data_IF_380194246233
#
_entry.id   IF_380194246233
#
_cell.length_a   1.000
_cell.length_b   1.000
_cell.length_c   1.000
_cell.angle_alpha   90.00
_cell.angle_beta   90.00
_cell.angle_gamma   90.00
#
_symmetry.space_group_name_H-M   'P 1'
#
loop_
_entity.id
_entity.type
_entity.pdbx_description
1 polymer ?
#
# COMPACT_ATOMS: atom_id res chain seq x y z
N UNK A 1 7.90 -2.98 -1.89
CA UNK A 1 8.54 -2.32 -0.69
C UNK A 1 10.02 -3.59 -0.95
N UNK A 2 10.26 -2.87 -0.59
CA UNK A 2 11.87 -3.28 -0.34
C UNK A 2 12.24 -2.85 1.36
N UNK A 3 12.59 -3.23 1.78
CA UNK A 3 13.22 -2.87 3.22
C UNK A 3 13.26 -1.82 3.36
N UNK A 4 13.83 -0.63 2.81
CA UNK A 4 13.84 0.78 3.44
C UNK A 4 12.40 1.32 3.77
N UNK A 5 11.44 1.29 2.85
CA UNK A 5 10.44 2.05 2.92
C UNK A 5 9.61 1.99 4.36
N UNK A 6 9.63 0.72 4.71
CA UNK A 6 9.02 0.35 5.95
C UNK A 6 9.82 1.98 7.03
N UNK A 7 10.80 1.91 6.87
CA UNK A 7 11.66 2.72 8.02
C UNK A 7 11.49 4.39 8.20
N UNK A 8 10.53 4.79 6.78
CA UNK A 8 10.18 6.57 6.89
C UNK A 8 9.20 6.59 7.61
N UNK A 9 8.65 5.66 7.87
CA UNK A 9 7.19 5.93 9.15
C UNK A 9 7.82 5.86 10.62
N UNK A 10 9.24 5.48 11.11
CA UNK A 10 9.53 5.14 12.63
C UNK A 10 10.27 6.36 12.73
N UNK A 11 10.51 7.46 12.45
CA UNK A 11 11.35 8.58 13.07
C UNK A 11 11.04 10.26 13.57
N UNK A 12 9.92 9.92 14.19
CA UNK A 12 9.83 10.83 15.69
C UNK A 12 8.87 10.62 16.47
N UNK A 13 9.60 9.91 17.33
CA UNK A 13 9.63 10.63 19.01
C UNK A 13 9.73 10.22 20.28
N UNK A 14 10.23 10.81 20.98
CA UNK A 14 10.71 10.07 22.56
C UNK A 14 10.16 11.09 23.64
N UNK A 15 9.76 9.97 24.94
CA UNK A 15 9.61 11.05 26.07
C UNK A 15 8.36 12.01 26.37
N UNK A 16 7.77 12.45 27.06
CA UNK A 16 7.12 12.05 28.38
C UNK A 16 5.74 11.52 28.95
N UNK A 17 5.15 11.41 29.59
CA UNK A 17 5.48 10.17 30.51
C UNK A 17 4.90 10.47 32.42
N UNK A 18 3.70 9.58 32.30
CA UNK A 18 3.05 9.53 33.48
C UNK A 18 2.85 8.18 33.94
N UNK A 19 2.58 7.73 35.29
CA UNK A 19 2.39 6.61 36.17
C UNK A 19 1.48 5.73 36.23
N UNK A 20 0.12 6.49 35.97
CA UNK A 20 -1.28 5.91 36.28
C UNK A 20 -1.63 4.84 34.86
N UNK A 21 -0.82 5.54 33.42
CA UNK A 21 -1.27 4.95 32.27
C UNK A 21 -0.47 3.66 32.20
N UNK A 22 0.62 3.06 32.81
CA UNK A 22 1.89 2.62 32.15
C UNK A 22 1.22 0.89 31.82
N UNK A 23 0.08 0.78 32.67
CA UNK A 23 -0.45 -0.87 32.58
C UNK A 23 -1.55 -1.64 31.33
N UNK A 24 -2.04 -0.08 30.49
CA UNK A 24 -2.50 0.12 29.29
C UNK A 24 -1.76 0.22 28.35
N UNK A 25 -0.65 1.27 28.82
CA UNK A 25 0.37 1.52 27.61
C UNK A 25 1.32 0.09 27.55
N UNK A 26 1.43 -0.80 28.52
CA UNK A 26 2.30 -1.45 28.28
C UNK A 26 1.74 -3.18 27.55
N UNK A 27 0.36 -2.56 27.27
CA UNK A 27 -0.49 -3.63 26.79
C UNK A 27 -1.05 -3.50 25.15
N UNK A 28 -0.58 -2.28 24.51
CA UNK A 28 -0.29 -1.44 23.43
C UNK A 28 0.97 -1.40 22.70
N UNK A 29 1.91 -1.01 23.52
CA UNK A 29 3.22 -0.52 23.25
C UNK A 29 4.05 -2.51 23.26
N UNK A 30 4.46 -3.21 22.53
CA UNK A 30 5.53 -4.08 22.51
C UNK A 30 6.73 -3.92 22.24
N UNK A 31 7.79 -3.92 23.05
CA UNK A 31 9.40 -3.42 22.72
C UNK A 31 9.89 -4.90 22.72
N UNK A 32 10.45 -4.77 21.80
CA UNK A 32 11.39 -6.40 21.62
C UNK A 32 12.88 -5.81 20.74
N UNK A 33 13.10 -4.60 20.73
CA UNK A 33 14.35 -4.22 20.38
C UNK A 33 15.44 -5.00 20.35
N UNK A 34 16.50 -5.06 19.79
CA UNK A 34 17.67 -5.53 19.71
C UNK A 34 18.34 -6.67 20.68
N UNK A 35 16.82 -7.71 20.49
CA UNK A 35 17.21 -8.98 21.80
C UNK A 35 18.03 -10.32 20.50
N UNK A 36 18.30 -9.74 19.29
CA UNK A 36 18.45 -11.00 19.01
C UNK A 36 17.65 -12.42 18.50
N UNK A 37 16.53 -11.44 18.12
CA UNK A 37 15.30 -12.82 17.92
C UNK A 37 15.06 -13.01 16.50
N UNK A 38 14.56 -14.29 16.33
CA UNK A 38 14.00 -14.50 14.98
C UNK A 38 12.63 -14.87 14.88
N UNK A 39 11.92 -14.52 15.66
CA UNK A 39 10.27 -14.68 15.57
C UNK A 39 10.29 -13.68 16.76
N UNK A 40 8.65 -13.39 16.50
CA UNK A 40 7.80 -12.45 17.66
C UNK A 40 7.45 -12.83 18.61
N UNK A 41 8.12 -13.13 19.82
CA UNK A 41 7.43 -13.57 21.14
C UNK A 41 5.90 -13.30 21.25
N UNK A 42 5.52 -14.17 22.47
CA UNK A 42 3.91 -13.89 23.03
C UNK A 42 3.47 -12.36 23.24
N UNK A 43 3.06 -11.33 22.41
CA UNK A 43 2.47 -10.22 22.76
C UNK A 43 1.47 -10.31 22.77
N UNK A 44 0.90 -9.22 23.13
CA UNK A 44 -0.48 -9.38 23.68
C UNK A 44 -1.33 -8.87 22.45
N UNK A 45 -2.56 -9.58 22.35
CA UNK A 45 -3.62 -9.21 21.60
C UNK A 45 -4.04 -7.73 21.03
N UNK A 46 -3.72 -6.98 22.14
CA UNK A 46 -4.50 -5.66 21.47
C UNK A 46 -3.40 -4.69 20.97
N UNK A 47 -1.92 -5.18 20.81
CA UNK A 47 -0.70 -4.30 20.53
C UNK A 47 -0.61 -3.77 19.54
N UNK A 48 -0.93 -2.30 19.02
CA UNK A 48 -0.77 -1.50 18.17
C UNK A 48 0.24 -0.78 17.84
N UNK A 49 1.39 -0.93 18.71
CA UNK A 49 2.97 -0.68 18.42
C UNK A 49 3.78 -1.96 18.94
N UNK A 50 4.27 -2.40 18.19
CA UNK A 50 5.39 -3.60 18.10
C UNK A 50 6.79 -2.90 17.45
N UNK A 51 7.85 -2.65 18.55
CA UNK A 51 9.18 -2.46 18.09
C UNK A 51 9.51 -3.83 18.44
N UNK A 52 10.41 -4.51 16.75
CA UNK A 52 11.07 -5.55 16.85
C UNK A 52 12.57 -5.45 16.02
N UNK A 53 13.02 -4.06 16.12
CA UNK A 53 14.02 -3.74 15.35
C UNK A 53 15.29 -4.27 15.82
N UNK A 54 16.57 -4.32 15.12
CA UNK A 54 17.81 -4.52 15.91
C UNK A 54 17.60 -5.81 15.81
N UNK A 55 16.45 -6.77 15.34
CA UNK A 55 16.71 -7.99 15.75
C UNK A 55 17.41 -9.20 14.04
N UNK A 56 17.03 -10.14 14.25
CA UNK A 56 17.57 -11.04 12.99
C UNK A 56 16.48 -11.90 12.56
N UNK A 57 15.70 -11.19 11.44
CA UNK A 57 14.64 -11.74 10.44
C UNK A 57 14.87 -11.40 9.10
N UNK A 58 15.20 -13.07 8.72
CA UNK A 58 15.62 -12.73 6.99
C UNK A 58 14.86 -13.05 6.15
N UNK A 59 13.56 -13.49 6.52
CA UNK A 59 12.65 -13.91 5.77
C UNK A 59 11.09 -13.76 7.06
N UNK A 60 10.30 -12.94 5.79
CA UNK A 60 8.82 -12.89 6.23
C UNK A 60 8.10 -13.47 6.20
N UNK A 61 7.07 -14.06 6.71
CA UNK A 61 5.94 -15.11 6.82
C UNK A 61 5.06 -15.01 7.60
N UNK A 62 4.07 -15.86 7.51
CA UNK A 62 2.09 -15.18 8.36
C UNK A 62 2.91 -16.17 9.65
N UNK A 63 3.54 -17.32 9.91
CA UNK A 63 3.83 -17.44 11.09
C UNK A 63 4.44 -16.93 12.14
N UNK A 64 5.49 -15.29 11.23
CA UNK A 64 6.34 -15.17 12.82
C UNK A 64 5.16 -14.17 13.12
N UNK A 65 4.58 -13.25 12.81
CA UNK A 65 3.18 -12.34 13.30
C UNK A 65 2.02 -13.01 14.21
N UNK A 66 2.29 -12.97 15.26
CA UNK A 66 0.66 -13.46 15.93
C UNK A 66 -0.45 -12.38 15.38
N UNK A 67 -1.41 -13.00 15.74
CA UNK A 67 -2.90 -12.29 15.32
C UNK A 67 -3.49 -11.02 16.07
N UNK A 68 -1.90 -9.96 15.52
CA UNK A 68 -2.49 -8.46 15.91
C UNK A 68 -3.42 -7.99 15.26
N UNK A 69 -4.76 -7.78 15.05
CA UNK A 69 -5.25 -7.33 14.15
C UNK A 69 -5.72 -6.05 14.28
N UNK A 70 -5.22 -5.83 15.79
CA UNK A 70 -5.34 -3.99 16.34
C UNK A 70 -3.74 -3.49 15.65
N UNK A 71 -2.70 -4.01 14.98
CA UNK A 71 -1.52 -3.67 14.65
C UNK A 71 -1.42 -2.18 14.16
N UNK A 72 -1.07 -1.39 14.39
CA UNK A 72 -1.20 -0.12 13.66
C UNK A 72 0.60 0.23 12.74
N UNK A 73 1.46 -0.16 13.48
CA UNK A 73 2.78 0.50 14.09
C UNK A 73 3.26 -0.76 14.27
N UNK A 74 4.26 -1.13 13.45
CA UNK A 74 5.25 -2.70 13.69
C UNK A 74 7.07 -1.98 12.82
N UNK A 75 7.46 -1.75 13.71
CA UNK A 75 9.14 -1.63 13.35
C UNK A 75 9.92 -2.99 12.90
N UNK A 76 10.22 -3.11 11.76
CA UNK A 76 11.10 -3.72 11.47
C UNK A 76 13.23 -3.15 10.87
N UNK A 77 13.37 -2.02 11.35
CA UNK A 77 14.63 -1.37 11.33
C UNK A 77 15.63 -2.37 11.75
N UNK A 78 16.65 -2.56 10.50
CA UNK A 78 18.02 -3.32 10.53
C UNK A 78 17.36 -4.41 11.03
N UNK A 79 16.33 -5.55 11.03
CA UNK A 79 16.10 -6.75 10.80
C UNK A 79 16.93 -7.71 9.82
N UNK A 80 17.50 -7.34 8.76
CA UNK A 80 18.19 -7.82 7.75
C UNK A 80 17.12 -8.93 6.49
N UNK A 81 15.57 -7.83 6.74
CA UNK A 81 15.31 -8.76 5.69
C UNK A 81 15.71 -8.77 4.27
N UNK A 82 15.56 -10.12 4.19
CA UNK A 82 16.20 -10.55 2.60
C UNK A 82 14.79 -10.86 1.51
N UNK A 83 13.84 -11.67 2.31
CA UNK A 83 12.79 -12.12 1.48
C UNK A 83 11.54 -12.09 2.14
N UNK A 84 10.19 -11.57 1.63
CA UNK A 84 8.86 -11.58 1.68
C UNK A 84 8.57 -12.26 1.09
N UNK A 85 7.97 -13.58 1.99
CA UNK A 85 7.04 -14.74 1.00
C UNK A 85 5.36 -14.22 1.26
N UNK A 86 5.00 -14.79 0.33
CA UNK A 86 3.71 -14.76 -0.39
C UNK A 86 2.41 -14.57 0.67
N UNK A 87 2.65 -15.23 2.02
CA UNK A 87 1.92 -15.11 3.40
C UNK A 87 2.29 -14.23 4.23
N UNK A 88 3.40 -13.04 3.59
CA UNK A 88 3.43 -13.05 4.92
C UNK A 88 2.42 -11.71 5.19
N UNK A 89 1.56 -11.36 4.34
CA UNK A 89 0.93 -10.40 4.78
C UNK A 89 -0.72 -10.73 5.09
N UNK A 90 -1.21 -12.27 5.21
CA UNK A 90 -2.27 -13.20 5.75
C UNK A 90 -3.12 -12.12 7.07
N UNK A 91 -2.57 -11.82 7.70
CA UNK A 91 -2.98 -10.71 8.76
C UNK A 91 -3.87 -9.70 8.37
N UNK A 92 -3.64 -8.73 7.25
CA UNK A 92 -3.98 -8.03 7.02
C UNK A 92 -5.00 -8.02 5.70
N UNK A 93 -5.22 -9.63 5.21
CA UNK A 93 -6.50 -9.90 4.59
C UNK A 93 -7.31 -10.66 5.53
N UNK A 94 -6.85 -11.03 7.19
CA UNK A 94 -7.76 -11.27 7.95
C UNK A 94 -8.17 -9.88 8.10
N UNK A 95 -7.85 -9.17 8.19
CA UNK A 95 -8.13 -7.42 9.09
C UNK A 95 -9.26 -6.99 7.64
N UNK A 96 -9.00 -7.35 6.99
CA UNK A 96 -9.66 -6.73 5.60
C UNK A 96 -11.03 -7.39 5.62
N UNK A 97 -11.08 -8.92 6.02
CA UNK A 97 -11.95 -9.35 6.11
C UNK A 97 -13.18 -9.11 7.07
N UNK A 98 -12.49 -8.73 8.31
CA UNK A 98 -13.73 -8.25 9.52
C UNK A 98 -13.50 -7.15 9.41
N UNK A 99 -12.97 -6.21 8.27
CA UNK A 99 -14.07 -4.72 7.93
C UNK A 99 -15.31 -5.11 6.79
N UNK A 100 -15.06 -5.99 6.13
CA UNK A 100 -16.42 -6.46 5.24
C UNK A 100 -17.40 -6.90 6.11
N UNK A 101 -16.68 -7.89 7.17
CA UNK A 101 -17.70 -8.74 7.90
C UNK A 101 -18.57 -7.65 9.00
N UNK A 102 -18.26 -6.43 9.10
CA UNK A 102 -18.37 -5.51 10.37
C UNK A 102 -19.41 -4.95 9.73
N UNK A 103 -19.49 -4.63 8.55
CA UNK A 103 -20.20 -3.60 7.51
C UNK A 103 -19.53 -2.52 7.30
N UNK A 104 -18.32 -2.05 7.29
CA UNK A 104 -17.73 -1.14 6.99
C UNK A 104 -18.75 0.44 6.82
N UNK A 105 -18.55 1.57 7.29
CA UNK A 105 -19.16 2.41 7.38
C UNK A 105 -18.36 3.60 6.90
N UNK A 106 -18.48 4.26 5.78
CA UNK A 106 -18.00 5.34 5.14
C UNK A 106 -17.98 6.34 5.72
N UNK A 107 -17.24 7.32 6.18
CA UNK A 107 -17.10 8.60 7.21
C UNK A 107 -18.33 9.49 6.21
N UNK A 108 -19.58 10.19 6.83
CA UNK A 108 -20.33 10.84 6.11
C UNK A 108 -20.28 11.99 5.60
N UNK A 109 -18.67 12.31 5.62
CA UNK A 109 -18.04 13.59 5.10
C UNK A 109 -16.32 13.42 4.41
N UNK A 110 -16.35 12.02 3.97
CA UNK A 110 -15.05 11.61 3.04
C UNK A 110 -15.11 12.37 1.54
N UNK A 111 -14.82 14.10 1.60
CA UNK A 111 -14.17 14.60 0.61
C UNK A 111 -13.52 13.67 -0.56
N UNK A 112 -13.84 13.64 -1.49
CA UNK A 112 -12.95 13.59 -2.35
C UNK A 112 -11.83 14.38 -3.12
N UNK A 113 -10.97 14.18 -2.26
CA UNK A 113 -9.29 14.78 -1.73
C UNK A 113 -8.37 14.62 -3.23
N UNK A 114 -8.17 13.45 -3.95
CA UNK A 114 -7.74 13.14 -5.03
C UNK A 114 -8.29 12.85 -6.04
N UNK A 115 -7.06 12.97 -6.81
CA UNK A 115 -7.80 12.23 -8.49
C UNK A 115 -7.51 11.17 -8.46
N UNK A 116 -6.68 10.56 -8.23
CA UNK A 116 -6.47 9.56 -8.34
C UNK A 116 -5.40 8.45 -7.31
N UNK A 117 -5.52 7.38 -6.33
CA UNK A 117 -4.49 6.96 -5.47
C UNK A 117 -3.69 6.09 -6.47
N UNK A 118 -2.33 6.01 -6.34
CA UNK A 118 -1.19 5.19 -6.97
C UNK A 118 -1.02 4.36 -6.05
N UNK A 119 -1.07 2.96 -6.83
CA UNK A 119 -0.62 1.75 -6.51
C UNK A 119 0.93 1.46 -7.36
N UNK A 120 2.33 1.19 -6.51
CA UNK A 120 3.53 0.76 -6.98
C UNK A 120 4.45 0.37 -6.20
N UNK A 121 5.51 -0.79 -7.05
CA UNK A 121 6.49 -0.88 -6.13
C UNK A 121 7.23 0.47 -5.38
N UNK A 122 7.63 0.52 -4.19
CA UNK A 122 9.37 0.84 -4.16
C UNK A 122 10.34 1.28 -4.75
N UNK A 123 10.30 0.03 -5.51
CA UNK A 123 11.70 -0.15 -6.49
C UNK A 123 11.12 0.84 -7.93
N UNK A 124 9.74 0.98 -8.10
CA UNK A 124 9.30 2.11 -9.33
C UNK A 124 9.42 3.59 -8.76
N UNK A 125 9.82 3.43 -7.23
CA UNK A 125 9.33 5.20 -6.75
C UNK A 125 10.19 5.91 -7.45
N UNK A 126 11.74 6.52 -7.90
CA UNK A 126 12.22 7.26 -8.97
C UNK A 126 11.19 7.45 -10.20
N UNK A 127 10.77 6.70 -10.65
CA UNK A 127 9.73 7.10 -12.01
C UNK A 127 8.28 7.75 -11.45
N UNK A 128 7.66 6.87 -10.69
CA UNK A 128 6.85 7.42 -10.22
C UNK A 128 6.75 9.14 -9.59
N UNK A 129 7.86 9.53 -9.01
CA UNK A 129 7.90 11.12 -8.36
C UNK A 129 8.77 11.64 -9.92
N UNK A 130 9.65 11.04 -10.71
CA UNK A 130 10.29 12.00 -11.45
C UNK A 130 9.52 12.14 -13.00
N UNK A 131 8.53 11.40 -12.76
CA UNK A 131 7.64 11.10 -14.25
C UNK A 131 6.05 11.06 -14.38
N UNK A 132 5.76 10.28 -12.85
CA UNK A 132 4.32 10.52 -12.48
C UNK A 132 3.97 11.32 -12.20
N UNK A 133 4.31 11.75 -11.23
CA UNK A 133 3.82 13.09 -10.65
C UNK A 133 4.12 14.01 -10.82
N UNK A 134 5.27 14.61 -11.26
CA UNK A 134 6.06 15.60 -12.43
C UNK A 134 4.91 16.06 -14.16
N UNK A 135 4.33 14.78 -14.74
CA UNK A 135 3.29 15.27 -15.30
C UNK A 135 2.15 15.37 -14.79
N UNK A 136 1.72 14.66 -13.92
CA UNK A 136 -0.16 14.75 -13.16
C UNK A 136 0.09 15.67 -12.66
N UNK A 137 0.43 16.34 -11.61
CA UNK A 137 0.61 17.53 -10.65
C UNK A 137 0.97 18.63 -10.79
N UNK A 138 1.73 18.93 -11.78
CA UNK A 138 2.53 20.27 -12.19
C UNK A 138 1.81 20.53 -13.85
N UNK A 139 1.25 19.22 -13.97
CA UNK A 139 0.37 19.59 -15.65
C UNK A 139 -1.12 20.72 -15.50
N UNK A 140 -1.39 20.80 -16.59
CA UNK A 140 -2.81 21.79 -16.54
C UNK A 140 -4.02 20.78 -16.84
N UNK A 141 -5.44 21.21 -16.61
CA UNK A 141 -5.13 21.52 -14.78
C UNK A 141 -4.28 20.32 -14.16
N UNK A 142 -3.74 21.16 -12.94
CA UNK A 142 -3.55 19.84 -11.94
C UNK A 142 -4.44 18.58 -11.64
N UNK A 143 -3.56 17.26 -11.58
CA UNK A 143 -3.79 16.40 -10.53
C UNK A 143 -3.33 15.98 -9.43
N UNK A 144 -4.29 15.75 -8.67
CA UNK A 144 -4.03 15.55 -7.22
C UNK A 144 -3.80 13.87 -7.35
N UNK A 145 -2.67 13.63 -6.88
CA UNK A 145 -2.16 12.11 -6.25
C UNK A 145 -2.38 11.55 -4.99
N UNK A 146 -2.96 10.53 -4.56
CA UNK A 146 -2.36 9.75 -3.26
C UNK A 146 -1.64 8.98 -3.60
N UNK A 147 -0.45 9.17 -2.71
CA UNK A 147 0.92 8.00 -2.55
C UNK A 147 0.78 7.60 -1.36
N UNK A 148 1.25 6.14 -1.10
CA UNK A 148 1.64 6.02 -0.02
C UNK A 148 2.90 6.26 1.20
N UNK A 149 3.69 6.62 0.20
CA UNK A 149 4.69 7.98 1.18
C UNK A 149 4.43 8.88 1.38
N UNK A 150 3.50 9.57 1.69
CA UNK A 150 3.34 11.54 1.28
C UNK A 150 1.81 11.67 2.29
N UNK A 151 0.97 10.45 1.81
CA UNK A 151 -0.59 11.26 2.23
C UNK A 151 -1.49 9.97 3.11
N UNK A 152 -0.61 9.00 3.51
CA UNK A 152 -1.18 7.93 4.39
C UNK A 152 -1.20 8.66 6.02
N UNK A 153 -2.11 8.41 6.97
CA UNK A 153 -1.73 8.52 8.14
C UNK A 153 -1.09 8.07 8.52
N UNK A 154 -0.12 8.37 9.83
CA UNK A 154 0.90 7.93 10.45
C UNK A 154 -0.10 7.19 11.83
N UNK A 155 0.06 6.20 12.87
CA UNK A 155 -0.33 5.15 13.43
C UNK A 155 -1.71 5.19 13.11
N UNK A 156 -2.61 5.71 11.92
CA UNK A 156 -3.52 4.47 11.20
C UNK A 156 -3.31 3.41 10.57
N UNK A 157 -4.11 2.72 10.51
CA UNK A 157 -3.90 1.10 10.14
C UNK A 157 -3.73 0.94 8.68
N UNK A 158 -2.82 0.69 8.20
CA UNK A 158 -2.45 0.18 6.74
C UNK A 158 -3.06 -0.37 5.76
N UNK A 159 -4.06 -1.08 6.56
CA UNK A 159 -5.34 -1.64 5.65
C UNK A 159 -6.40 -0.70 5.64
N UNK A 160 -6.30 0.62 6.48
CA UNK A 160 -7.27 1.15 6.76
C UNK A 160 -6.47 2.49 5.71
N UNK A 161 -5.69 3.01 6.00
CA UNK A 161 -5.09 3.85 4.99
C UNK A 161 -5.07 3.66 3.75
N UNK A 162 -4.97 2.30 2.99
CA UNK A 162 -5.33 2.41 1.68
C UNK A 162 -6.73 2.03 1.20
N UNK A 163 -8.07 1.83 2.16
CA UNK A 163 -9.01 1.95 2.25
C UNK A 163 -10.04 3.38 1.98
N UNK A 164 -9.31 4.45 3.38
CA UNK A 164 -9.83 5.69 3.45
C UNK A 164 -9.23 6.50 2.32
N UNK A 165 -7.97 6.93 2.68
CA UNK A 165 -7.01 7.64 2.22
C UNK A 165 -6.71 7.28 0.18
N UNK A 166 -6.44 5.89 0.37
CA UNK A 166 -6.22 5.84 -0.98
C UNK A 166 -7.50 5.00 -2.24
N UNK A 167 -8.43 4.50 -1.63
CA UNK A 167 -10.00 3.76 -2.55
C UNK A 167 -10.47 5.12 -2.15
N UNK A 168 -11.40 5.56 -1.00
CA UNK A 168 -12.06 6.20 -0.76
C UNK A 168 -11.91 7.86 -1.20
N UNK A 169 -10.63 7.82 -0.62
CA UNK A 169 -10.62 9.56 -0.63
C UNK A 169 -9.92 10.11 -2.27
N UNK A 170 -9.59 9.06 -2.80
CA UNK A 170 -9.24 9.27 -4.38
C UNK A 170 -10.55 9.06 -5.41
N UNK A 171 -11.36 9.49 -6.24
CA UNK A 171 -11.78 9.35 -7.58
C UNK A 171 -11.77 7.61 -8.16
N UNK A 172 -10.31 7.61 -8.59
CA UNK A 172 -9.97 6.37 -9.46
C UNK A 172 -8.54 5.69 -9.10
N UNK A 173 -8.01 4.45 -9.06
CA UNK A 173 -6.90 3.64 -8.71
C UNK A 173 -5.80 4.04 -10.57
N UNK A 174 -4.85 3.73 -10.18
CA UNK A 174 -3.10 3.96 -10.92
C UNK A 174 -2.87 3.14 -10.41
N UNK A 175 -2.54 1.91 -10.89
CA UNK A 175 -1.70 1.20 -10.86
C UNK A 175 -0.92 0.21 -11.97
N UNK A 176 0.74 1.09 -11.14
CA UNK A 176 1.83 0.67 -11.81
C UNK A 176 2.65 -0.49 -12.04
N UNK A 177 2.18 -1.27 -12.67
CA UNK A 177 3.03 -2.90 -13.33
C UNK A 177 4.37 -2.19 -13.94
N UNK A 178 4.69 -3.10 -13.17
CA UNK A 178 6.49 -4.01 -13.48
C UNK A 178 7.05 -5.63 -13.04
N UNK A 179 7.46 -5.33 -13.43
CA UNK A 179 8.51 -7.17 -12.20
C UNK A 179 8.55 -6.66 -10.92
N UNK A 180 8.96 -5.58 -10.59
CA UNK A 180 9.04 -5.56 -8.66
C UNK A 180 7.73 -5.27 -8.57
N UNK A 181 6.54 -4.63 -9.13
CA UNK A 181 5.31 -5.02 -8.46
C UNK A 181 4.90 -6.40 -8.97
N UNK A 182 5.02 -7.40 -9.61
CA UNK A 182 4.56 -8.59 -9.90
C UNK A 182 5.24 -9.52 -8.38
N UNK A 183 6.62 -9.20 -8.52
CA UNK A 183 7.07 -10.23 -7.00
C UNK A 183 6.75 -9.35 -5.33
N UNK A 184 6.39 -8.12 -5.59
CA UNK A 184 5.90 -7.55 -4.18
C UNK A 184 4.69 -7.73 -3.73
N UNK A 185 4.58 -9.16 -2.92
CA UNK A 185 3.43 -9.54 -2.14
C UNK A 185 2.89 -8.58 -1.38
N UNK A 186 2.98 -7.22 -1.26
CA UNK A 186 2.46 -5.93 -0.52
C UNK A 186 1.71 -5.33 -2.01
N UNK A 187 2.40 -5.18 -3.02
CA UNK A 187 1.41 -4.44 -3.99
C UNK A 187 0.88 -5.04 -4.57
N UNK A 188 0.27 -6.54 -4.54
CA UNK A 188 -0.43 -7.43 -4.76
C UNK A 188 -1.74 -8.01 -3.97
N UNK A 189 -1.27 -7.43 -2.12
CA UNK A 189 -2.32 -7.28 -1.44
C UNK A 189 -3.15 -6.22 -1.93
N UNK A 190 -2.53 -4.43 -1.89
CA UNK A 190 -3.18 -3.14 -2.06
C UNK A 190 -3.90 -3.24 -3.11
N UNK A 191 -3.38 -4.00 -4.56
CA UNK A 191 -4.16 -4.30 -5.68
C UNK A 191 -5.98 -5.29 -5.54
N UNK A 192 -5.53 -6.09 -4.47
CA UNK A 192 -6.74 -6.95 -4.20
C UNK A 192 -7.86 -6.53 -3.31
N UNK A 193 -7.26 -5.19 -2.71
CA UNK A 193 -7.89 -5.11 -1.70
C UNK A 193 -8.76 -3.59 -2.23
N UNK A 194 -8.02 -3.10 -3.48
CA UNK A 194 -8.46 -2.14 -4.33
C UNK A 194 -9.28 -2.41 -5.23
N UNK A 195 -9.03 -3.58 -5.71
CA UNK A 195 -10.21 -4.45 -6.61
C UNK A 195 -11.41 -5.27 -6.19
N UNK A 196 -11.46 -5.54 -4.88
CA UNK A 196 -12.58 -5.93 -4.21
C UNK A 196 -13.53 -4.94 -3.65
N UNK A 197 -12.60 -3.75 -3.29
CA UNK A 197 -13.58 -2.31 -2.99
C UNK A 197 -14.28 -1.88 -4.28
N UNK A 198 -13.78 -1.87 -5.16
CA UNK A 198 -13.95 -1.53 -6.59
C UNK A 198 -14.79 -2.00 -7.16
N UNK A 199 -15.27 -3.25 -7.10
CA UNK A 199 -16.13 -4.83 -7.14
C UNK A 199 -17.56 -4.11 -6.69
N UNK A 200 -17.40 -4.16 -5.43
CA UNK A 200 -18.48 -3.77 -4.16
C UNK A 200 -19.20 -2.36 -4.64
N UNK A 201 -18.31 -1.13 -4.55
CA UNK A 201 -18.89 -0.28 -4.84
C UNK A 201 -19.40 0.23 -6.33
N UNK A 202 -19.27 -0.96 -7.41
CA UNK A 202 -20.19 -1.46 -8.73
C UNK A 202 -19.01 -0.56 -9.90
N UNK A 203 -18.16 0.49 -9.36
CA UNK A 203 -16.99 1.07 -10.00
C UNK A 203 -15.78 0.96 -10.17
N UNK A 204 -15.63 0.19 -11.55
CA UNK A 204 -14.24 -0.57 -11.58
C UNK A 204 -13.14 0.42 -11.93
N UNK A 205 -13.02 1.60 -11.23
CA UNK A 205 -12.08 3.01 -11.53
C UNK A 205 -10.81 2.66 -11.64
N UNK A 206 -10.01 1.07 -11.98
CA UNK A 206 -8.94 1.12 -12.13
C UNK A 206 -8.21 1.50 -13.05
N UNK A 207 -7.21 2.03 -13.51
CA UNK A 207 -6.18 2.41 -14.94
C UNK A 207 -4.47 1.67 -14.21
N UNK A 208 -4.61 0.67 -15.45
CA UNK A 208 -3.13 -0.04 -15.37
C UNK A 208 -2.36 0.78 -16.09
N UNK A 209 -1.27 1.43 -15.77
CA UNK A 209 -0.27 1.43 -16.38
C UNK A 209 0.51 0.24 -16.73
N UNK A 210 1.01 -0.12 -17.72
CA UNK A 210 2.58 -1.06 -17.87
C UNK A 210 3.71 -0.50 -17.97
N UNK A 211 4.39 -0.50 -16.73
CA UNK A 211 5.84 0.41 -16.97
C UNK A 211 7.15 -0.39 -17.86
N UNK A 212 7.43 -1.20 -18.38
CA UNK A 212 8.19 -2.27 -18.91
C UNK A 212 7.52 -3.52 -19.30
N UNK A 213 7.89 -4.00 -20.28
CA UNK A 213 7.10 -5.34 -20.50
C UNK A 213 7.36 -6.81 -19.87
N UNK A 214 6.52 -7.20 -19.60
CA UNK A 214 6.41 -8.45 -18.00
C UNK A 214 5.86 -9.20 -19.16
N UNK A 215 6.35 -10.66 -19.12
CA UNK A 215 5.89 -11.54 -18.96
C UNK A 215 4.83 -12.58 -18.85
N UNK A 216 3.58 -12.53 -19.90
CA UNK A 216 1.92 -12.61 -19.64
C UNK A 216 1.83 -14.03 -18.60
N UNK A 217 2.82 -14.68 -18.36
CA UNK A 217 2.91 -16.07 -17.38
C UNK A 217 3.15 -15.51 -15.87
N UNK A 218 4.09 -14.95 -15.74
CA UNK A 218 3.98 -13.67 -14.35
C UNK A 218 3.21 -12.56 -13.77
N UNK A 219 2.10 -12.17 -15.13
CA UNK A 219 1.22 -11.53 -14.68
C UNK A 219 -0.26 -12.55 -13.72
N UNK A 220 0.47 -13.66 -14.25
CA UNK A 220 -0.81 -14.67 -13.70
C UNK A 220 -0.85 -15.19 -12.04
N UNK A 221 0.39 -14.46 -11.62
CA UNK A 221 0.95 -14.19 -9.97
C UNK A 221 0.05 -13.46 -9.25
N UNK A 222 -0.72 -12.36 -9.92
CA UNK A 222 -1.33 -11.58 -9.27
C UNK A 222 -2.93 -11.85 -9.44
N UNK A 223 -3.61 -11.73 -8.89
CA UNK A 223 -4.90 -12.12 -8.32
C UNK A 223 -5.97 -10.50 -9.40
N UNK A 224 -6.83 -11.39 -10.75
CA UNK A 224 -7.36 -10.45 -11.26
C UNK A 224 -6.79 -9.96 -12.39
N UNK A 225 -5.36 -9.28 -12.15
CA UNK A 225 -4.68 -8.60 -13.21
C UNK A 225 -4.92 -8.78 -14.80
N UNK A 226 -4.93 -9.71 -15.20
CA UNK A 226 -5.36 -10.26 -16.54
C UNK A 226 -6.14 -10.08 -17.00
N UNK A 227 -7.58 -9.51 -16.43
CA UNK A 227 -8.81 -9.37 -16.60
C UNK A 227 -8.55 -7.97 -17.21
N UNK A 228 -7.31 -7.33 -16.78
CA UNK A 228 -7.26 -5.97 -17.20
C UNK A 228 -6.72 -5.33 -18.40
N UNK A 229 -5.87 -6.61 -18.15
CA UNK A 229 -4.68 -6.62 -19.36
C UNK A 229 -5.37 -7.11 -20.84
N UNK A 230 -6.27 -8.30 -20.45
CA UNK A 230 -6.83 -8.95 -21.69
C UNK A 230 -8.19 -7.72 -22.44
N UNK A 231 -8.44 -7.13 -21.91
CA UNK A 231 -9.45 -5.93 -22.19
C UNK A 231 -8.44 -4.88 -23.03
N UNK A 232 -7.42 -4.62 -23.42
CA UNK A 232 -6.58 -3.57 -23.62
C UNK A 232 -6.73 -2.04 -23.17
N UNK A 233 -6.99 -2.18 -21.93
CA UNK A 233 -7.44 -1.15 -21.28
C UNK A 233 -6.34 -0.05 -21.25
N UNK A 234 -4.90 -1.00 -20.91
CA UNK A 234 -4.02 -0.43 -19.86
C UNK A 234 -3.29 0.36 -21.40
N UNK A 235 -2.15 1.62 -20.39
CA UNK A 235 -1.29 2.56 -20.78
C UNK A 235 0.38 1.86 -20.75
N UNK A 236 0.89 2.04 -21.89
CA UNK A 236 2.29 1.28 -22.00
C UNK A 236 3.26 3.13 -21.57
N UNK A 237 4.10 2.52 -21.01
CA UNK A 237 5.26 3.37 -21.04
C UNK A 237 6.19 3.06 -21.51
N UNK A 238 6.70 3.74 -22.35
CA UNK A 238 8.11 3.58 -23.09
C UNK A 238 8.93 4.94 -23.24
N UNK A 239 10.09 4.92 -23.20
CA UNK A 239 10.84 5.99 -23.09
C UNK A 239 11.39 6.39 -24.53
N UNK A 240 10.59 7.16 -24.84
CA UNK A 240 11.19 7.77 -26.05
C UNK A 240 9.56 9.18 -26.80
N UNK A 241 10.46 10.17 -27.12
CA UNK A 241 9.88 11.88 -26.80
C UNK A 241 8.52 11.45 -27.38
N UNK A 242 7.81 10.85 -28.34
CA UNK A 242 6.40 10.68 -29.18
C UNK A 242 5.81 9.83 -28.65
N UNK A 243 6.02 8.89 -27.88
CA UNK A 243 5.27 7.63 -27.19
C UNK A 243 4.80 8.50 -25.67
N UNK A 244 6.02 8.35 -24.90
CA UNK A 244 5.63 9.97 -23.31
C UNK A 244 4.42 10.96 -24.03
N UNK A 245 4.57 11.64 -24.89
CA UNK A 245 3.57 12.43 -25.15
C UNK A 245 2.41 12.23 -25.27
N UNK A 246 1.95 11.14 -26.21
CA UNK A 246 1.09 9.94 -26.26
C UNK A 246 0.27 9.82 -25.57
N UNK A 247 1.14 8.63 -24.11
CA UNK A 247 0.99 8.09 -23.04
C UNK A 247 0.39 9.62 -22.03
N UNK A 248 1.22 10.89 -21.37
CA UNK A 248 0.79 11.77 -21.04
C UNK A 248 -0.81 12.09 -20.86
N UNK A 249 -0.95 12.44 -22.34
CA UNK A 249 -2.57 12.38 -22.83
C UNK A 249 -3.42 11.67 -22.73
N UNK A 250 -3.33 10.30 -22.79
CA UNK A 250 -3.77 9.35 -22.80
C UNK A 250 -4.27 9.30 -20.80
N UNK A 251 -2.97 8.94 -20.27
CA UNK A 251 -3.36 8.90 -18.80
C UNK A 251 -4.14 10.03 -18.34
N UNK A 252 -3.42 11.46 -18.48
CA UNK A 252 -4.44 13.04 -17.93
C UNK A 252 -5.91 12.65 -18.11
N UNK A 253 -6.44 11.92 -19.75
CA UNK A 253 -7.61 11.93 -20.09
C UNK A 253 -8.42 10.56 -19.57
N UNK A 254 -7.33 9.87 -18.99
CA UNK A 254 -8.38 8.71 -18.59
C UNK A 254 -8.50 9.09 -17.20
N UNK A 255 -7.76 9.56 -16.12
CA UNK A 255 -7.94 10.45 -14.55
C UNK A 255 -9.10 10.92 -14.59
N UNK A 256 -9.08 12.42 -15.64
CA UNK A 256 -9.81 13.30 -15.66
C UNK A 256 -11.33 12.67 -16.17
N UNK A 257 -11.16 11.57 -17.02
CA UNK A 257 -12.86 11.38 -17.21
C UNK A 257 -13.91 10.91 -16.09
N UNK A 258 -15.08 11.65 -16.08
CA UNK A 258 -15.88 11.27 -15.44
C UNK A 258 -16.33 10.21 -15.86
N UNK A 259 -16.72 9.10 -14.87
CA UNK A 259 -17.32 7.71 -14.99
C UNK A 259 -18.75 8.21 -14.36
N UNK A 260 -19.47 8.19 -15.12
CA UNK A 260 -21.38 8.30 -15.03
C UNK A 260 -21.02 6.92 -13.69
N UNK A 261 -21.86 7.65 -12.63
CA UNK A 261 -22.97 6.77 -12.05
C UNK A 261 -24.35 6.33 -12.12
#
# INVERSE_FOLDING_TARGET
MDSTLIWLFFLQHAVIGDISAEVVLQSMHSFCAGRNLSYIPGVHPKTQSLDFSFNHLPSLHQSIFPHLLELLDLDLTRCKIQHIADDAFYNFYLRYCCILMRGYKVPRQQELTYDAFVIYSSKDEAWVIEELVENLEKGVPPIQLCLHVRDFEVGKAITSNIIDEGIMGSRKVIVVVSHHFIESAWCRFEFEVAQSWLVLEGNPNIIIIILEDVEEEKTKKVFGLHKYLKKNTYLEWRDNPVSSIRFWVRLRKAVLSNTQR
#
